data_IF_668428420005
#
_entry.id   IF_668428420005
#
_cell.length_a   1.000
_cell.length_b   1.000
_cell.length_c   1.000
_cell.angle_alpha   90.00
_cell.angle_beta   90.00
_cell.angle_gamma   90.00
#
_symmetry.space_group_name_H-M   'P 1'
#
loop_
_entity.id
_entity.type
_entity.pdbx_description
1 polymer ?
#
# COMPACT_ATOMS: atom_id res chain seq x y z
N UNK A 1 11.87 19.17 -25.35
CA UNK A 1 11.45 18.56 -23.99
C UNK A 1 12.47 17.17 -24.85
N UNK A 2 13.34 16.95 -23.59
CA UNK A 2 14.04 15.68 -23.94
C UNK A 2 13.62 14.65 -23.22
N UNK A 3 13.41 13.40 -23.82
CA UNK A 3 13.36 12.44 -23.25
C UNK A 3 14.56 11.47 -22.75
N UNK A 4 15.05 10.91 -21.49
CA UNK A 4 15.70 9.84 -21.09
C UNK A 4 16.05 8.74 -22.03
N UNK A 5 17.31 8.42 -21.99
CA UNK A 5 17.35 7.52 -22.90
C UNK A 5 17.06 6.42 -22.85
N UNK A 6 16.66 5.56 -21.26
CA UNK A 6 15.49 4.92 -21.12
C UNK A 6 14.22 4.47 -21.09
N UNK A 7 13.94 5.44 -21.01
CA UNK A 7 12.39 6.10 -21.13
C UNK A 7 12.03 5.90 -22.55
N UNK A 8 12.79 6.74 -23.97
CA UNK A 8 12.58 6.60 -24.86
C UNK A 8 12.90 5.10 -25.58
N UNK A 9 13.94 4.26 -24.70
CA UNK A 9 13.79 2.73 -25.15
C UNK A 9 12.19 2.16 -24.97
N UNK A 10 12.00 2.17 -23.52
CA UNK A 10 10.71 2.01 -23.04
C UNK A 10 9.47 2.12 -24.16
N UNK A 11 9.35 3.15 -24.42
CA UNK A 11 8.21 4.18 -25.52
C UNK A 11 8.72 3.56 -26.95
N UNK A 12 9.80 3.26 -27.42
CA UNK A 12 9.75 2.44 -28.64
C UNK A 12 9.28 1.29 -28.65
N UNK A 13 9.91 0.12 -27.44
CA UNK A 13 9.44 -0.95 -27.45
C UNK A 13 7.91 -1.58 -27.27
N UNK A 14 6.88 0.08 -26.38
CA UNK A 14 5.57 -0.07 -26.93
C UNK A 14 5.00 -0.08 -28.46
N UNK A 15 5.64 1.45 -28.90
CA UNK A 15 5.69 1.71 -30.40
C UNK A 15 5.78 0.15 -31.43
N UNK A 16 7.01 -0.52 -31.21
CA UNK A 16 6.61 -1.77 -32.44
C UNK A 16 5.99 -2.50 -31.55
N UNK A 17 5.16 -3.31 -30.51
CA UNK A 17 4.37 -3.52 -30.09
C UNK A 17 2.91 -3.66 -30.40
N UNK A 18 2.87 -2.46 -30.20
CA UNK A 18 1.01 -1.73 -30.77
C UNK A 18 1.14 -1.17 -32.44
N UNK A 19 2.51 -1.41 -32.92
CA UNK A 19 2.26 -0.99 -34.55
C UNK A 19 2.12 0.67 -35.03
N UNK A 20 2.15 1.58 -33.73
CA UNK A 20 1.42 3.09 -34.00
C UNK A 20 2.77 3.83 -34.30
N UNK A 21 2.42 5.49 -34.44
CA UNK A 21 3.55 6.71 -34.53
C UNK A 21 3.90 6.80 -33.21
N UNK A 22 5.07 6.86 -33.28
CA UNK A 22 6.00 7.09 -31.89
C UNK A 22 5.27 8.38 -31.23
N UNK A 23 4.77 9.55 -31.53
CA UNK A 23 3.73 10.45 -31.28
C UNK A 23 2.33 10.48 -30.55
N UNK A 24 1.56 9.11 -31.30
CA UNK A 24 0.28 8.87 -30.90
C UNK A 24 0.81 7.93 -29.57
N UNK A 25 1.77 7.14 -29.28
CA UNK A 25 2.04 6.21 -28.78
C UNK A 25 2.60 6.91 -26.82
N UNK A 26 3.46 8.53 -27.43
CA UNK A 26 3.77 9.26 -26.27
C UNK A 26 2.51 9.85 -26.01
N UNK A 27 1.78 10.35 -26.59
CA UNK A 27 0.34 11.41 -26.19
C UNK A 27 -0.85 10.35 -25.46
N UNK A 28 -0.67 8.79 -25.70
CA UNK A 28 -1.61 8.17 -25.28
C UNK A 28 -0.92 7.58 -23.94
N UNK A 29 0.50 7.74 -23.80
CA UNK A 29 0.69 7.52 -22.53
C UNK A 29 1.07 9.02 -21.53
N UNK A 30 1.09 9.83 -22.10
CA UNK A 30 1.40 10.88 -21.30
C UNK A 30 -0.38 11.03 -20.60
N UNK A 31 -1.64 10.99 -21.69
CA UNK A 31 -2.71 10.94 -21.36
C UNK A 31 -2.96 10.40 -19.91
N UNK A 32 -2.50 9.00 -20.38
CA UNK A 32 -3.06 8.12 -18.95
C UNK A 32 -2.32 8.57 -17.65
N UNK A 33 -1.03 8.76 -17.78
CA UNK A 33 0.02 9.07 -16.56
C UNK A 33 -0.74 10.46 -16.02
N UNK A 34 -1.47 11.72 -16.78
CA UNK A 34 -2.00 12.81 -16.22
C UNK A 34 -3.06 12.41 -15.48
N UNK A 35 -3.90 11.37 -16.06
CA UNK A 35 -5.27 11.01 -15.32
C UNK A 35 -4.68 9.82 -13.87
N UNK A 36 -3.51 9.18 -14.07
CA UNK A 36 -3.26 8.10 -12.86
C UNK A 36 -2.70 9.20 -11.75
N UNK A 37 -2.12 10.23 -12.16
CA UNK A 37 -1.32 11.15 -11.41
C UNK A 37 -1.93 12.11 -10.64
N UNK A 38 -3.37 12.17 -11.26
CA UNK A 38 -4.49 13.20 -10.30
C UNK A 38 -5.55 12.65 -9.50
N UNK A 39 -5.82 11.36 -10.04
CA UNK A 39 -6.33 10.15 -9.35
C UNK A 39 -5.45 9.96 -7.98
N UNK A 40 -4.33 9.71 -7.97
CA UNK A 40 -3.40 9.29 -7.06
C UNK A 40 -3.27 10.18 -5.74
N UNK A 41 -3.64 11.08 -6.12
CA UNK A 41 -3.98 12.50 -4.91
C UNK A 41 -5.13 12.21 -4.18
N UNK A 42 -6.13 11.57 -4.63
CA UNK A 42 -6.96 10.99 -3.92
C UNK A 42 -6.83 9.66 -3.17
N UNK A 43 -6.21 9.03 -3.28
CA UNK A 43 -5.82 7.94 -2.78
C UNK A 43 -4.75 7.60 -1.24
N UNK A 44 -4.56 8.69 -0.73
CA UNK A 44 -3.75 8.75 0.66
C UNK A 44 -4.98 8.72 1.65
N UNK A 45 -5.64 8.03 1.37
CA UNK A 45 -6.95 7.36 2.58
C UNK A 45 -5.90 6.95 3.84
N UNK A 46 -5.66 7.58 4.64
CA UNK A 46 -5.12 6.85 5.75
C UNK A 46 -6.21 5.85 6.04
N UNK A 47 -5.57 4.48 6.03
CA UNK A 47 -6.30 3.54 6.39
C UNK A 47 -6.14 4.00 8.65
N UNK A 48 -7.36 4.13 8.48
CA UNK A 48 -7.83 4.28 10.13
C UNK A 48 -8.68 3.09 10.66
N UNK A 49 -7.72 2.32 11.78
CA UNK A 49 -8.60 1.15 12.18
C UNK A 49 -9.10 1.86 13.18
N UNK A 50 -10.57 1.71 13.63
CA UNK A 50 -11.44 2.14 15.27
C UNK A 50 -10.79 1.45 16.07
N UNK A 51 -10.48 2.41 16.81
CA UNK A 51 -10.41 2.07 18.41
C UNK A 51 -11.20 0.99 19.16
N UNK A 52 -10.91 0.05 19.40
CA UNK A 52 -11.67 -1.08 20.16
C UNK A 52 -10.96 -0.85 21.73
N UNK A 53 -12.35 -0.74 22.69
CA UNK A 53 -12.47 -0.49 24.13
C UNK A 53 -12.44 -2.49 24.59
N UNK A 54 -11.11 -3.13 25.00
CA UNK A 54 -11.45 -4.31 25.79
C UNK A 54 -11.88 -4.16 26.96
N UNK A 55 -12.04 -2.80 27.63
CA UNK A 55 -12.20 -3.25 29.19
C UNK A 55 -11.15 -2.96 29.85
N UNK A 56 -11.11 -2.93 31.21
CA UNK A 56 -9.91 -2.66 31.75
C UNK A 56 -8.93 -4.60 32.00
N UNK A 57 -7.75 -4.35 31.74
CA UNK A 57 -7.04 -5.28 32.01
C UNK A 57 -6.91 -6.31 33.42
N UNK A 58 -7.17 -7.56 33.01
CA UNK A 58 -7.15 -8.32 34.13
C UNK A 58 -5.79 -8.70 35.10
N UNK A 59 -4.66 -8.42 33.83
CA UNK A 59 -3.61 -8.67 34.40
C UNK A 59 -2.61 -6.95 34.74
N UNK A 60 -2.02 -7.37 36.38
CA UNK A 60 -1.17 -6.01 36.26
C UNK A 60 0.21 -5.97 35.92
N UNK A 61 0.86 -6.87 35.39
CA UNK A 61 2.00 -6.69 34.00
C UNK A 61 1.62 -7.65 33.04
N UNK A 62 1.62 -7.14 31.59
CA UNK A 62 2.02 -8.07 30.74
C UNK A 62 3.08 -8.63 30.35
N UNK A 63 3.79 -7.85 30.85
CA UNK A 63 5.60 -8.25 30.32
C UNK A 63 6.02 -9.86 31.05
N UNK A 64 5.43 -10.06 32.49
CA UNK A 64 5.91 -11.38 32.96
C UNK A 64 4.56 -12.30 32.09
N UNK A 65 5.11 -13.01 31.07
CA UNK A 65 4.29 -13.90 30.81
C UNK A 65 3.89 -15.19 31.81
N UNK A 66 4.92 -15.80 32.48
CA UNK A 66 5.05 -16.50 33.26
C UNK A 66 4.34 -16.52 34.76
N UNK A 67 3.75 -15.44 34.89
CA UNK A 67 3.26 -14.91 36.07
C UNK A 67 0.98 -15.05 35.54
N UNK A 68 1.24 -14.91 34.38
CA UNK A 68 0.08 -14.37 33.28
C UNK A 68 -0.73 -16.30 33.12
N UNK A 69 0.35 -16.79 32.84
CA UNK A 69 0.10 -18.15 32.23
C UNK A 69 -0.26 -18.70 33.78
N UNK A 70 0.61 -18.66 34.88
CA UNK A 70 0.24 -19.91 36.41
C UNK A 70 -1.27 -19.20 36.48
N UNK A 71 -1.70 -17.67 36.02
CA UNK A 71 -2.88 -17.24 36.64
C UNK A 71 -4.29 -17.59 35.76
N UNK A 72 -4.41 -17.50 34.39
CA UNK A 72 -4.76 -18.67 33.72
C UNK A 72 -5.54 -19.94 34.06
N UNK A 73 -4.12 -20.83 34.05
CA UNK A 73 -3.94 -21.99 34.39
C UNK A 73 -4.81 -22.40 35.60
N UNK A 74 -4.31 -21.49 36.54
CA UNK A 74 -5.15 -21.81 37.74
C UNK A 74 -6.80 -21.33 37.58
N UNK A 75 -7.13 -20.27 36.75
CA UNK A 75 -8.57 -20.50 36.25
C UNK A 75 -9.50 -21.66 35.67
N UNK A 76 -8.29 -21.96 34.71
CA UNK A 76 -8.97 -23.78 34.14
C UNK A 76 -9.28 -24.65 34.98
N UNK A 77 -8.65 -24.79 36.20
CA UNK A 77 -8.84 -25.80 37.00
C UNK A 77 -10.03 -25.46 38.55
N UNK A 78 -10.79 -24.50 38.25
CA UNK A 78 -11.63 -24.27 39.14
C UNK A 78 -13.25 -24.62 38.72
#
# INVERSE_FOLDING_TARGET
MTIEDDVAAMIRRIQRRDQKPFKVVVNDLLRKGLVESSQQAEEHRHYSTPELSSGPCRFADLDNISEILAVAEREDYS
#
